data_IF_224664174248
#
_entry.id   IF_224664174248
#
_cell.length_a   1.000
_cell.length_b   1.000
_cell.length_c   1.000
_cell.angle_alpha   90.00
_cell.angle_beta   90.00
_cell.angle_gamma   90.00
#
_symmetry.space_group_name_H-M   'P 1'
#
loop_
_entity.id
_entity.type
_entity.pdbx_description
1 polymer ?
#
# COMPACT_ATOMS: atom_id res chain seq x y z
N UNK A 1 -22.82 76.71 26.46
CA UNK A 1 -24.02 75.66 26.54
C UNK A 1 -23.23 74.48 25.75
N UNK A 2 -22.90 73.62 27.19
CA UNK A 2 -22.08 72.48 26.86
C UNK A 2 -23.20 71.34 26.47
N UNK A 3 -23.34 70.68 25.42
CA UNK A 3 -24.74 69.69 25.48
C UNK A 3 -24.26 68.75 24.94
N UNK A 4 -23.50 67.44 25.90
CA UNK A 4 -23.54 66.19 26.07
C UNK A 4 -23.96 65.42 24.63
N UNK A 5 -22.62 64.82 24.02
CA UNK A 5 -23.16 64.02 22.93
C UNK A 5 -22.72 62.41 23.86
N UNK A 6 -23.04 61.79 24.25
CA UNK A 6 -22.58 60.80 25.05
C UNK A 6 -23.30 59.70 25.69
N UNK A 7 -24.88 59.64 25.25
CA UNK A 7 -25.93 59.06 25.98
C UNK A 7 -26.39 57.75 25.32
N UNK A 8 -26.29 58.04 24.27
CA UNK A 8 -27.31 56.58 23.10
C UNK A 8 -26.12 55.07 22.85
N UNK A 9 -24.79 55.54 22.90
CA UNK A 9 -24.34 54.44 22.64
C UNK A 9 -24.27 53.42 23.87
N UNK A 10 -24.30 53.91 25.34
CA UNK A 10 -24.49 53.18 26.55
C UNK A 10 -25.72 52.41 26.53
N UNK A 11 -26.91 52.74 26.24
CA UNK A 11 -28.18 52.00 26.10
C UNK A 11 -28.27 50.74 25.32
N UNK A 12 -27.91 51.09 24.31
CA UNK A 12 -27.52 49.72 23.35
C UNK A 12 -26.61 48.39 23.63
N UNK A 13 -25.31 49.37 24.21
CA UNK A 13 -24.75 48.10 24.88
C UNK A 13 -25.09 47.40 26.13
N UNK A 14 -26.01 48.23 27.47
CA UNK A 14 -26.46 47.70 28.30
C UNK A 14 -27.45 46.78 27.85
N UNK A 15 -28.20 47.00 27.37
CA UNK A 15 -29.83 46.17 26.72
C UNK A 15 -29.08 44.83 25.63
N UNK A 16 -27.83 44.93 25.16
CA UNK A 16 -27.55 43.85 24.29
C UNK A 16 -26.45 43.21 25.40
N UNK A 17 -26.37 43.55 26.58
CA UNK A 17 -25.73 42.76 27.93
C UNK A 17 -26.91 41.88 28.78
N UNK A 18 -27.54 42.30 28.78
CA UNK A 18 -28.93 41.99 29.66
C UNK A 18 -29.26 41.14 28.72
N UNK A 19 -29.80 40.92 27.49
CA UNK A 19 -30.08 39.45 26.81
C UNK A 19 -29.00 38.47 26.89
N UNK A 20 -27.74 38.84 26.73
CA UNK A 20 -26.76 38.01 27.07
C UNK A 20 -26.68 37.46 28.15
N UNK A 21 -27.40 37.77 29.44
CA UNK A 21 -27.21 37.79 30.22
C UNK A 21 -28.43 36.39 30.92
N UNK A 22 -29.70 37.08 30.32
CA UNK A 22 -30.53 36.15 29.85
C UNK A 22 -30.59 35.25 29.66
N UNK A 23 -29.73 34.90 28.13
CA UNK A 23 -29.32 33.80 27.25
C UNK A 23 -28.41 32.52 28.30
N UNK A 24 -27.71 33.38 28.75
CA UNK A 24 -26.88 32.32 29.83
C UNK A 24 -27.49 31.63 30.86
N UNK A 25 -28.64 32.14 31.58
CA UNK A 25 -29.03 31.99 32.48
C UNK A 25 -30.17 30.67 32.20
N UNK A 26 -30.45 30.70 30.92
CA UNK A 26 -31.72 29.87 30.60
C UNK A 26 -30.87 28.20 29.59
N UNK A 27 -29.01 28.45 29.22
CA UNK A 27 -28.79 27.82 29.06
C UNK A 27 -27.91 26.70 30.10
N UNK A 28 -28.37 27.22 31.54
CA UNK A 28 -27.72 26.67 32.64
C UNK A 28 -28.97 25.38 32.97
N UNK A 29 -30.42 25.95 32.76
CA UNK A 29 -31.62 25.29 33.24
C UNK A 29 -31.44 23.91 33.02
N UNK A 30 -32.26 23.23 33.76
CA UNK A 30 -31.79 21.94 33.75
C UNK A 30 -33.89 21.63 33.14
N UNK A 31 -33.61 20.28 32.20
CA UNK A 31 -34.55 20.13 31.08
C UNK A 31 -34.72 18.59 30.90
N UNK A 32 -36.38 18.34 30.61
CA UNK A 32 -36.44 17.08 30.31
C UNK A 32 -37.02 17.13 28.90
N UNK A 33 -36.79 15.78 28.16
CA UNK A 33 -37.00 15.76 26.80
C UNK A 33 -37.89 14.49 26.85
N UNK A 34 -39.20 14.75 25.89
CA UNK A 34 -39.92 14.08 25.94
C UNK A 34 -40.36 13.43 24.90
N UNK A 35 -39.55 13.72 23.31
CA UNK A 35 -39.88 13.11 21.78
C UNK A 35 -38.54 13.65 21.36
N UNK A 36 -37.99 13.04 20.18
CA UNK A 36 -37.21 13.63 18.95
C UNK A 36 -37.76 13.17 18.06
N UNK A 37 -38.47 14.17 16.98
CA UNK A 37 -38.88 13.46 15.78
C UNK A 37 -38.07 13.96 14.33
N UNK A 38 -37.13 13.26 14.06
CA UNK A 38 -36.32 13.26 12.54
C UNK A 38 -37.71 13.45 11.11
N UNK A 39 -37.71 14.88 10.59
CA UNK A 39 -38.44 14.43 9.58
C UNK A 39 -37.76 14.80 8.63
N UNK A 40 -38.01 13.72 7.18
CA UNK A 40 -37.27 14.14 6.01
C UNK A 40 -36.64 13.07 5.50
N UNK A 41 -35.70 12.40 6.40
CA UNK A 41 -34.51 11.20 6.42
C UNK A 41 -35.54 9.96 5.88
N UNK A 42 -35.52 10.04 4.62
CA UNK A 42 -36.22 9.06 3.61
C UNK A 42 -35.27 7.69 3.61
N UNK A 43 -33.95 7.97 2.49
CA UNK A 43 -33.04 7.20 2.71
C UNK A 43 -32.08 6.49 3.30
N UNK A 44 -32.11 7.12 4.79
CA UNK A 44 -31.44 7.17 6.03
C UNK A 44 -31.98 6.12 6.82
N UNK A 45 -30.74 5.20 7.24
CA UNK A 45 -31.43 3.72 8.18
C UNK A 45 -31.88 4.35 9.29
N UNK A 46 -32.78 3.75 10.41
CA UNK A 46 -33.06 4.31 11.67
C UNK A 46 -31.85 3.90 12.33
N UNK A 47 -31.31 2.61 12.35
CA UNK A 47 -30.00 2.48 13.24
C UNK A 47 -28.83 3.59 13.31
N UNK A 48 -28.78 4.34 12.41
CA UNK A 48 -27.40 5.63 12.09
C UNK A 48 -28.41 6.40 12.93
N UNK A 49 -29.39 7.08 12.93
CA UNK A 49 -30.26 8.08 13.92
C UNK A 49 -30.53 7.27 15.29
N UNK A 50 -30.61 6.68 15.39
CA UNK A 50 -31.20 5.96 16.97
C UNK A 50 -29.73 5.46 17.56
N UNK A 51 -28.34 5.47 16.89
CA UNK A 51 -27.46 5.50 17.39
C UNK A 51 -26.69 6.62 17.54
N UNK A 52 -27.25 7.92 16.73
CA UNK A 52 -26.62 9.09 17.06
C UNK A 52 -27.91 9.60 18.08
N UNK A 53 -29.05 9.80 18.11
CA UNK A 53 -30.15 10.02 19.24
C UNK A 53 -30.46 9.77 20.14
N UNK A 54 -30.22 8.55 20.10
CA UNK A 54 -30.92 7.52 21.84
C UNK A 54 -29.28 7.85 23.06
N UNK A 55 -28.67 8.18 22.72
CA UNK A 55 -27.35 8.53 23.99
C UNK A 55 -28.30 10.01 24.52
N UNK A 56 -28.49 10.78 23.76
CA UNK A 56 -29.09 12.19 23.82
C UNK A 56 -30.18 12.09 25.11
N UNK A 57 -31.54 10.84 24.40
CA UNK A 57 -32.49 10.73 24.89
C UNK A 57 -32.51 10.16 25.92
N UNK A 58 -31.37 9.63 26.54
CA UNK A 58 -30.97 8.47 27.23
C UNK A 58 -30.32 9.25 28.77
N UNK A 59 -29.51 10.07 28.62
CA UNK A 59 -29.14 10.93 29.30
C UNK A 59 -30.11 12.21 29.63
N UNK A 60 -30.80 12.75 28.84
CA UNK A 60 -32.09 13.33 29.09
C UNK A 60 -33.08 13.11 30.15
N UNK A 61 -32.95 11.70 29.82
CA UNK A 61 -33.97 11.25 30.46
C UNK A 61 -33.66 10.82 32.15
N UNK A 62 -32.56 11.10 32.37
CA UNK A 62 -31.69 10.54 33.32
C UNK A 62 -31.80 12.14 34.15
N UNK A 63 -31.94 13.42 34.07
CA UNK A 63 -32.53 14.52 34.70
C UNK A 63 -30.82 14.88 34.72
N UNK A 64 -30.23 14.91 34.13
CA UNK A 64 -28.53 15.13 34.12
C UNK A 64 -27.87 16.14 32.96
N UNK A 65 -29.17 16.65 31.97
CA UNK A 65 -28.61 17.71 31.11
C UNK A 65 -29.13 19.37 31.08
N UNK A 66 -28.51 19.94 31.17
CA UNK A 66 -28.52 21.67 30.96
C UNK A 66 -29.18 22.01 29.16
N UNK A 67 -29.95 22.63 28.99
CA UNK A 67 -30.28 23.25 28.02
C UNK A 67 -29.02 23.69 27.16
N UNK A 68 -28.37 24.38 27.48
CA UNK A 68 -26.79 24.39 27.04
C UNK A 68 -26.17 23.16 26.23
N UNK A 69 -25.95 22.22 26.92
CA UNK A 69 -25.53 20.84 26.74
C UNK A 69 -26.50 20.12 25.70
N UNK A 70 -27.41 20.26 25.77
CA UNK A 70 -28.72 19.79 24.66
C UNK A 70 -28.51 20.09 23.74
N UNK A 71 -28.51 21.33 23.58
CA UNK A 71 -28.12 22.37 22.00
C UNK A 71 -26.82 21.64 21.67
N UNK A 72 -25.86 21.57 22.35
CA UNK A 72 -24.66 21.06 21.98
C UNK A 72 -24.18 20.05 21.00
N UNK A 73 -24.65 19.11 22.50
CA UNK A 73 -25.25 17.31 21.63
C UNK A 73 -25.88 17.45 20.47
N UNK A 74 -27.54 18.03 20.37
CA UNK A 74 -27.53 18.08 18.92
C UNK A 74 -27.08 18.97 18.29
N UNK A 75 -26.56 19.77 18.03
CA UNK A 75 -25.51 20.46 17.27
C UNK A 75 -24.94 19.22 16.46
N UNK A 76 -23.87 18.51 17.26
CA UNK A 76 -22.47 17.31 16.88
C UNK A 76 -23.58 16.74 16.32
N UNK A 77 -24.85 16.26 17.20
CA UNK A 77 -25.58 14.91 16.01
C UNK A 77 -25.69 15.61 14.89
N UNK A 78 -25.92 16.66 14.84
CA UNK A 78 -26.40 17.42 12.95
C UNK A 78 -25.51 17.46 12.40
N UNK A 79 -23.73 17.69 12.82
CA UNK A 79 -22.78 18.04 12.24
C UNK A 79 -22.20 16.67 11.81
N UNK A 80 -22.75 15.44 12.52
CA UNK A 80 -22.60 13.51 12.56
C UNK A 80 -23.08 13.38 10.99
N UNK A 81 -24.22 13.65 10.82
CA UNK A 81 -25.47 13.83 9.93
C UNK A 81 -24.81 14.52 8.68
N UNK A 82 -24.27 15.66 8.59
CA UNK A 82 -23.82 16.63 7.70
C UNK A 82 -23.97 16.28 5.72
N UNK A 83 -22.52 14.88 6.58
CA UNK A 83 -22.63 14.14 5.17
C UNK A 83 -23.46 13.46 4.27
N UNK A 84 -24.71 13.12 5.07
CA UNK A 84 -25.84 12.80 4.06
C UNK A 84 -27.12 13.27 4.09
N UNK A 85 -27.11 14.33 4.87
CA UNK A 85 -28.44 15.25 5.19
C UNK A 85 -27.57 17.01 4.98
N UNK A 86 -28.23 17.62 4.12
CA UNK A 86 -28.56 19.21 4.71
C UNK A 86 -29.73 19.41 5.78
N UNK A 87 -29.20 20.25 6.87
CA UNK A 87 -30.41 20.66 7.98
C UNK A 87 -30.92 22.33 7.39
N UNK A 88 -32.22 22.12 7.44
CA UNK A 88 -32.37 23.51 7.39
C UNK A 88 -31.94 24.18 9.34
N UNK A 89 -32.38 25.12 9.49
CA UNK A 89 -32.09 25.56 10.97
C UNK A 89 -33.62 25.15 11.50
N UNK A 90 -33.52 24.66 13.00
CA UNK A 90 -34.50 24.20 13.66
C UNK A 90 -35.96 25.23 13.57
N UNK A 91 -37.00 24.48 12.59
CA UNK A 91 -38.39 25.75 12.45
C UNK A 91 -38.77 25.04 13.97
N UNK A 92 -39.12 25.93 14.57
CA UNK A 92 -39.69 26.16 16.07
C UNK A 92 -39.23 24.93 17.08
N UNK A 93 -38.56 25.42 18.23
CA UNK A 93 -38.97 25.16 18.96
C UNK A 93 -39.84 26.35 20.05
N UNK A 94 -41.02 25.06 19.96
CA UNK A 94 -41.93 25.71 21.29
C UNK A 94 -41.66 26.02 21.84
N UNK A 95 -41.14 26.96 23.03
CA UNK A 95 -41.09 26.68 24.57
C UNK A 95 -42.28 27.13 25.06
N UNK A 96 -42.93 25.98 25.64
CA UNK A 96 -43.71 26.16 26.79
C UNK A 96 -43.65 26.33 27.45
N UNK A 97 -44.58 27.43 28.26
CA UNK A 97 -44.09 28.63 28.88
C UNK A 97 -44.03 28.59 30.72
N UNK A 98 -43.54 27.01 31.06
CA UNK A 98 -43.66 26.62 32.32
C UNK A 98 -42.09 26.05 32.61
N UNK A 99 -41.57 26.08 33.77
CA UNK A 99 -40.32 24.82 34.05
C UNK A 99 -41.49 24.10 35.28
N UNK A 100 -41.08 22.81 35.30
CA UNK A 100 -39.85 22.31 34.21
C UNK A 100 -40.37 21.60 33.44
N UNK A 101 -39.84 21.63 31.96
CA UNK A 101 -40.58 22.06 30.73
C UNK A 101 -39.79 21.25 30.24
N UNK A 102 -40.81 19.51 29.74
CA UNK A 102 -41.20 18.56 29.07
C UNK A 102 -40.71 19.27 27.29
N UNK A 103 -39.34 19.03 26.86
CA UNK A 103 -39.45 19.80 25.22
C UNK A 103 -39.76 18.52 24.52
N UNK A 104 -40.50 18.44 23.56
CA UNK A 104 -40.34 17.90 22.40
C UNK A 104 -40.15 18.98 21.07
N UNK A 105 -38.90 17.77 20.29
CA UNK A 105 -37.77 18.55 19.61
C UNK A 105 -38.15 18.01 18.28
N UNK A 106 -38.61 18.62 17.12
CA UNK A 106 -38.44 18.13 15.64
C UNK A 106 -37.12 18.82 14.75
N UNK A 107 -36.59 18.00 14.20
CA UNK A 107 -35.64 18.18 13.42
C UNK A 107 -36.39 17.73 12.03
N UNK A 108 -36.26 18.96 11.30
CA UNK A 108 -36.09 18.55 9.64
C UNK A 108 -35.25 18.96 9.23
N UNK A 109 -34.61 17.37 8.63
CA UNK A 109 -33.95 17.41 7.60
C UNK A 109 -33.77 17.23 6.02
N UNK A 110 -33.18 17.66 5.48
CA UNK A 110 -33.19 17.25 3.64
C UNK A 110 -32.29 16.35 3.04
N UNK A 111 -32.55 15.19 2.55
CA UNK A 111 -31.48 14.72 1.81
C UNK A 111 -30.77 15.33 0.99
N UNK A 112 -29.07 15.06 0.79
CA UNK A 112 -28.57 15.34 -0.10
C UNK A 112 -28.53 14.72 -1.46
N UNK A 113 -28.40 15.16 -2.48
CA UNK A 113 -28.75 14.08 -3.61
C UNK A 113 -27.38 13.15 -3.59
N UNK A 114 -27.87 11.74 -3.84
CA UNK A 114 -27.34 11.16 -3.78
C UNK A 114 -26.24 10.62 -5.21
N UNK A 115 -26.04 11.15 -6.09
CA UNK A 115 -24.99 11.13 -7.01
C UNK A 115 -24.75 12.61 -7.05
N UNK A 116 -23.10 12.77 -7.03
CA UNK A 116 -22.89 14.34 -7.37
C UNK A 116 -21.44 13.94 -8.40
N UNK A 117 -21.61 14.64 -9.53
CA UNK A 117 -20.84 14.38 -10.86
C UNK A 117 -19.63 16.10 -10.14
N UNK A 118 -18.70 15.40 -10.46
CA UNK A 118 -17.83 17.02 -10.53
C UNK A 118 -17.12 16.17 -12.19
N UNK A 119 -16.76 17.35 -13.02
CA UNK A 119 -16.21 17.05 -13.84
C UNK A 119 -15.13 18.50 -14.07
N UNK A 120 -13.95 18.90 -14.44
CA UNK A 120 -13.15 20.07 -14.72
C UNK A 120 -12.09 19.98 -15.33
N UNK A 121 -11.26 20.76 -15.40
CA UNK A 121 -9.89 20.54 -16.73
C UNK A 121 -8.72 22.10 -15.86
N UNK A 122 -7.66 21.26 -15.43
CA UNK A 122 -6.90 22.15 -14.35
C UNK A 122 -5.66 22.59 -15.80
N UNK A 123 -5.36 23.46 -15.70
CA UNK A 123 -4.37 24.34 -17.05
C UNK A 123 -3.59 24.89 -16.00
N UNK A 124 -2.30 24.55 -16.05
CA UNK A 124 -1.10 24.86 -15.83
C UNK A 124 0.19 25.07 -16.12
N UNK A 125 1.05 26.16 -16.22
CA UNK A 125 2.12 26.47 -17.02
C UNK A 125 2.53 25.31 -17.59
N UNK A 126 2.69 24.06 -17.54
CA UNK A 126 3.63 23.04 -17.77
C UNK A 126 2.29 21.62 -17.58
N UNK A 127 0.97 21.58 -16.84
CA UNK A 127 0.37 20.47 -16.52
C UNK A 127 -1.25 20.69 -17.29
N UNK A 128 -1.76 19.99 -18.62
CA UNK A 128 -2.91 20.15 -18.53
C UNK A 128 -3.72 18.69 -17.90
N UNK A 129 -4.68 18.86 -17.10
CA UNK A 129 -5.49 17.71 -16.65
C UNK A 129 -6.85 17.70 -16.48
N UNK A 130 -7.66 16.73 -17.25
CA UNK A 130 -9.31 16.55 -16.72
C UNK A 130 -9.33 15.31 -15.82
N UNK A 131 -10.55 15.61 -15.14
CA UNK A 131 -10.50 14.89 -13.98
C UNK A 131 -12.23 14.82 -13.86
N UNK A 132 -12.48 13.48 -14.02
CA UNK A 132 -13.86 13.16 -13.38
C UNK A 132 -13.98 12.75 -12.12
N UNK A 133 -15.21 13.22 -11.41
CA UNK A 133 -15.33 12.65 -9.81
C UNK A 133 -16.55 12.53 -9.89
N UNK A 134 -17.17 11.06 -9.58
CA UNK A 134 -18.51 10.38 -9.17
C UNK A 134 -18.58 10.09 -7.79
N UNK A 135 -19.72 10.88 -7.14
CA UNK A 135 -19.51 10.37 -5.82
C UNK A 135 -21.14 10.24 -5.38
N UNK A 136 -20.88 8.76 -4.98
CA UNK A 136 -22.19 8.47 -4.21
C UNK A 136 -22.36 8.51 -2.82
N UNK A 137 -23.18 8.81 -2.82
CA UNK A 137 -23.89 8.70 -1.39
C UNK A 137 -24.91 8.23 -0.53
N UNK A 138 -24.55 8.13 0.56
CA UNK A 138 -25.50 6.91 1.25
C UNK A 138 -26.39 6.26 0.59
N UNK A 139 -25.44 5.10 -0.26
CA UNK A 139 -25.87 3.98 -1.03
C UNK A 139 -26.63 3.17 -0.48
N UNK A 140 -26.58 2.61 0.64
CA UNK A 140 -27.51 1.51 1.53
C UNK A 140 -28.00 2.55 2.62
N UNK A 141 -28.22 3.62 3.00
CA UNK A 141 -28.58 4.55 4.21
C UNK A 141 -27.74 4.54 5.35
N UNK A 142 -26.61 3.78 5.33
CA UNK A 142 -25.90 4.29 6.44
C UNK A 142 -24.69 4.81 6.72
N UNK A 143 -25.00 6.20 5.79
CA UNK A 143 -23.64 7.27 5.41
C UNK A 143 -22.70 6.58 4.64
N UNK A 144 -23.14 5.19 4.03
CA UNK A 144 -21.58 4.81 3.06
C UNK A 144 -21.68 5.82 1.77
N UNK A 145 -20.30 5.85 1.45
CA UNK A 145 -19.98 6.51 0.05
C UNK A 145 -19.01 5.80 -0.93
N UNK A 146 -19.59 6.06 -2.03
CA UNK A 146 -18.41 5.31 -2.96
C UNK A 146 -17.70 6.60 -4.03
N UNK A 147 -16.90 7.17 -3.94
CA UNK A 147 -15.90 8.11 -4.63
C UNK A 147 -15.33 7.32 -5.88
N UNK A 148 -15.60 7.56 -7.11
CA UNK A 148 -14.90 7.24 -8.09
C UNK A 148 -14.13 8.56 -8.75
N UNK A 149 -13.11 8.61 -8.75
CA UNK A 149 -11.68 9.62 -9.62
C UNK A 149 -11.54 8.65 -10.75
N UNK A 150 -11.36 9.86 -11.67
CA UNK A 150 -9.94 9.17 -13.13
C UNK A 150 -10.12 10.39 -13.63
N UNK A 151 -8.46 10.72 -13.36
CA UNK A 151 -8.34 12.15 -14.35
C UNK A 151 -7.21 11.56 -15.40
N UNK A 152 -6.95 12.50 -16.38
CA UNK A 152 -6.09 12.10 -17.59
C UNK A 152 -5.26 13.52 -17.82
N UNK A 153 -4.11 13.30 -17.86
CA UNK A 153 -3.29 14.63 -18.14
C UNK A 153 -2.25 14.65 -18.85
N UNK A 154 -1.21 15.45 -19.20
CA UNK A 154 -0.21 15.34 -20.33
C UNK A 154 0.99 14.75 -19.23
N UNK A 155 1.14 15.18 -18.10
CA UNK A 155 2.23 13.94 -17.56
C UNK A 155 1.11 12.91 -16.55
N UNK A 156 0.29 12.62 -16.39
CA UNK A 156 -0.66 11.58 -15.83
C UNK A 156 -1.71 11.35 -16.73
N UNK A 157 -0.92 10.03 -18.06
CA UNK A 157 -1.75 9.15 -18.96
C UNK A 157 -3.19 9.02 -18.12
N UNK A 158 -3.50 8.02 -17.40
CA UNK A 158 -4.65 8.06 -16.54
C UNK A 158 -4.50 7.42 -15.30
N UNK A 159 -4.94 8.22 -14.26
CA UNK A 159 -5.16 7.77 -12.99
C UNK A 159 -6.74 7.60 -12.56
N UNK A 160 -7.17 6.46 -12.09
CA UNK A 160 -8.18 6.17 -12.11
C UNK A 160 -8.41 5.56 -10.24
N UNK A 161 -9.41 6.52 -9.34
CA UNK A 161 -9.00 5.97 -7.88
C UNK A 161 -10.98 5.60 -7.75
N UNK A 162 -11.00 4.27 -7.20
CA UNK A 162 -12.35 4.56 -6.26
C UNK A 162 -12.09 3.96 -5.18
N UNK A 163 -12.72 5.06 -4.00
CA UNK A 163 -12.76 5.10 -3.03
C UNK A 163 -14.40 4.34 -2.05
N UNK A 164 -14.50 3.30 -1.65
CA UNK A 164 -15.81 3.37 -0.16
C UNK A 164 -15.51 3.20 0.72
N UNK A 165 -16.20 3.71 1.63
CA UNK A 165 -16.49 3.99 2.40
C UNK A 165 -17.40 3.91 3.26
N UNK A 166 -17.46 3.03 4.68
CA UNK A 166 -19.03 2.76 5.16
C UNK A 166 -18.37 2.98 6.97
N UNK A 167 -19.23 4.15 7.75
CA UNK A 167 -19.18 3.72 8.76
C UNK A 167 -18.92 2.32 9.70
N UNK A 168 -18.77 1.79 10.44
CA UNK A 168 -18.61 0.88 10.88
C UNK A 168 -19.85 0.73 11.95
N UNK A 169 -20.63 -0.62 12.23
CA UNK A 169 -21.60 -0.54 13.46
C UNK A 169 -22.66 0.93 13.62
N UNK A 170 -22.86 1.42 12.22
CA UNK A 170 -24.01 2.72 12.17
C UNK A 170 -22.48 4.00 13.40
N UNK A 171 -21.77 3.80 13.64
CA UNK A 171 -21.09 4.85 14.54
C UNK A 171 -20.44 5.63 12.92
N UNK A 172 -20.96 7.27 13.01
CA UNK A 172 -19.73 7.83 12.30
C UNK A 172 -18.54 8.18 12.57
N UNK A 173 -18.13 8.17 13.77
CA UNK A 173 -16.69 8.49 14.46
C UNK A 173 -15.54 7.37 13.88
N UNK A 174 -16.51 5.30 13.47
CA UNK A 174 -15.87 4.51 13.44
C UNK A 174 -15.90 4.01 11.71
N UNK A 175 -15.05 4.80 11.14
CA UNK A 175 -15.24 4.48 9.37
C UNK A 175 -14.35 3.70 9.07
N UNK A 176 -14.57 2.49 8.23
CA UNK A 176 -13.63 1.51 7.25
C UNK A 176 -13.75 2.04 5.95
N UNK A 177 -12.70 1.80 4.77
CA UNK A 177 -12.89 2.61 3.74
C UNK A 177 -11.90 1.91 2.65
N UNK A 178 -12.12 1.42 1.89
CA UNK A 178 -11.68 0.44 0.76
C UNK A 178 -11.48 1.08 -0.66
N UNK A 179 -9.95 1.05 -0.51
CA UNK A 179 -10.01 2.08 -1.85
C UNK A 179 -8.59 1.42 -2.82
N UNK A 180 -9.17 1.50 -4.32
CA UNK A 180 -8.54 0.65 -5.43
C UNK A 180 -7.73 1.98 -5.99
N UNK A 181 -6.48 1.67 -6.57
CA UNK A 181 -6.06 2.97 -7.40
C UNK A 181 -5.24 2.32 -8.91
N UNK A 182 -4.94 2.59 -9.54
CA UNK A 182 -4.36 2.08 -11.04
C UNK A 182 -3.95 3.66 -11.66
N UNK A 183 -2.67 3.81 -11.79
CA UNK A 183 -2.37 5.18 -12.27
C UNK A 183 -1.41 4.72 -13.18
N UNK A 184 -1.20 5.59 -14.00
CA UNK A 184 -0.03 5.68 -15.01
C UNK A 184 0.47 7.18 -15.27
N UNK A 185 2.00 7.51 -15.27
CA UNK A 185 2.66 8.61 -14.59
C UNK A 185 3.77 8.18 -15.67
N UNK A 186 3.97 9.96 -16.22
CA UNK A 186 5.26 9.55 -16.78
C UNK A 186 6.11 10.53 -16.10
N UNK A 187 7.20 10.57 -16.01
CA UNK A 187 7.78 11.11 -14.92
C UNK A 187 9.55 11.93 -15.43
N UNK A 188 9.25 12.65 -16.48
CA UNK A 188 10.15 13.57 -17.25
C UNK A 188 11.46 13.42 -16.77
N UNK A 189 11.80 14.23 -15.36
CA UNK A 189 13.32 14.36 -14.77
C UNK A 189 13.40 13.29 -14.33
N UNK A 190 12.94 11.80 -14.60
CA UNK A 190 13.28 10.64 -14.06
C UNK A 190 13.16 9.68 -15.44
N UNK A 191 13.41 10.20 -16.65
CA UNK A 191 13.25 9.57 -17.65
C UNK A 191 12.64 7.88 -18.11
N UNK A 192 11.23 7.66 -16.93
CA UNK A 192 11.10 6.44 -16.80
C UNK A 192 8.99 6.91 -16.92
N UNK A 193 8.39 6.09 -17.30
CA UNK A 193 6.83 5.75 -17.23
C UNK A 193 6.38 5.20 -15.70
N UNK A 194 6.08 5.31 -14.84
CA UNK A 194 5.54 4.73 -13.64
C UNK A 194 3.72 4.44 -13.66
N UNK A 195 3.68 2.79 -13.66
CA UNK A 195 2.37 1.84 -13.50
C UNK A 195 2.55 1.79 -12.13
N UNK A 196 1.40 2.38 -11.40
CA UNK A 196 1.08 2.20 -9.69
C UNK A 196 -0.50 1.12 -10.20
N UNK A 197 -0.30 -0.27 -9.52
CA UNK A 197 -1.87 -0.46 -9.29
C UNK A 197 -2.17 -1.39 -7.67
N UNK A 198 -2.87 -0.79 -7.01
CA UNK A 198 -2.76 -1.16 -5.78
C UNK A 198 -3.93 -1.19 -5.15
N UNK A 199 -4.01 -1.49 -3.74
CA UNK A 199 -5.48 -1.29 -3.31
C UNK A 199 -4.89 -1.01 -1.93
N UNK A 200 -5.86 -0.11 -0.68
CA UNK A 200 -5.42 0.64 0.41
C UNK A 200 -6.84 0.35 1.13
N UNK A 201 -6.64 -0.73 2.29
CA UNK A 201 -7.38 -0.77 3.55
C UNK A 201 -7.70 0.16 4.65
N UNK A 202 -8.18 1.44 4.80
CA UNK A 202 -8.04 2.38 5.70
C UNK A 202 -9.28 2.03 6.77
N UNK A 203 -9.09 1.73 8.48
CA UNK A 203 -9.72 2.10 9.45
C UNK A 203 -9.68 3.09 9.76
N UNK A 204 -10.82 4.45 10.02
CA UNK A 204 -10.14 5.43 10.89
C UNK A 204 -11.34 5.47 12.37
N UNK A 205 -10.97 6.17 13.13
CA UNK A 205 -11.54 6.18 14.48
C UNK A 205 -11.23 7.82 15.26
N UNK A 206 -12.50 8.39 15.61
CA UNK A 206 -11.98 9.70 16.37
C UNK A 206 -12.75 9.06 18.08
N UNK A 207 -11.32 9.30 18.31
CA UNK A 207 -11.29 9.51 19.99
C UNK A 207 -12.32 9.74 21.24
N UNK A 208 -12.66 9.08 21.91
CA UNK A 208 -13.86 9.91 23.24
C UNK A 208 -12.88 10.36 23.35
N UNK A 209 -13.40 11.82 23.58
CA UNK A 209 -13.42 13.25 24.36
C UNK A 209 -12.00 13.81 24.53
N UNK A 210 -11.09 13.61 23.19
CA UNK A 210 -10.53 14.30 22.35
C UNK A 210 -10.54 14.59 20.98
N UNK A 211 -10.22 15.39 20.11
CA UNK A 211 -9.98 15.55 19.30
C UNK A 211 -9.66 14.75 18.23
N UNK A 212 -8.75 14.30 18.63
CA UNK A 212 -7.66 13.50 17.99
C UNK A 212 -8.55 12.09 17.19
N UNK A 213 -8.04 12.18 15.95
CA UNK A 213 -8.22 11.38 15.24
C UNK A 213 -7.47 10.06 14.71
N UNK A 214 -7.67 9.08 14.82
CA UNK A 214 -6.56 7.81 14.94
C UNK A 214 -6.99 7.25 13.39
N UNK A 215 -6.10 6.73 13.14
CA UNK A 215 -5.89 5.86 11.61
C UNK A 215 -5.08 4.93 11.33
N UNK A 216 -5.71 3.70 11.12
CA UNK A 216 -4.36 2.27 10.88
C UNK A 216 -5.04 1.93 9.42
N UNK A 217 -4.39 2.58 8.45
CA UNK A 217 -3.69 1.79 6.89
C UNK A 217 -3.10 1.02 6.38
N UNK A 218 -3.38 0.15 5.55
CA UNK A 218 -2.52 -1.21 5.06
C UNK A 218 -2.85 -0.56 3.64
N UNK A 219 -1.75 -0.34 3.07
CA UNK A 219 -1.42 0.00 1.32
C UNK A 219 -0.72 -1.23 0.95
N UNK A 220 -1.23 -1.64 0.07
CA UNK A 220 -0.68 -2.68 -0.97
C UNK A 220 -0.63 -2.40 -2.24
N UNK A 221 1.00 -2.06 -2.79
CA UNK A 221 0.84 -1.07 -4.26
C UNK A 221 1.76 -2.15 -4.97
N UNK A 222 1.29 -2.17 -6.42
CA UNK A 222 2.41 -2.72 -6.98
C UNK A 222 2.77 -1.60 -7.92
N UNK A 223 3.86 -1.74 -7.84
CA UNK A 223 5.08 -0.60 -8.66
C UNK A 223 5.46 -1.19 -10.04
N UNK A 224 5.27 -0.68 -10.86
CA UNK A 224 6.10 -0.88 -12.45
C UNK A 224 6.53 -0.28 -13.01
N UNK A 225 8.19 -0.01 -13.11
CA UNK A 225 8.82 0.99 -13.81
C UNK A 225 8.87 0.79 -15.79
N UNK A 226 8.40 1.22 -16.48
CA UNK A 226 8.42 1.15 -18.04
C UNK A 226 9.27 2.73 -18.62
N UNK A 227 9.05 2.40 -20.23
CA UNK A 227 10.18 3.23 -20.53
C UNK A 227 11.01 4.41 -19.95
N UNK A 228 12.45 3.02 -19.55
CA UNK A 228 13.75 3.55 -19.32
C UNK A 228 14.58 4.32 -20.03
N UNK A 229 14.36 5.87 -20.66
CA UNK A 229 15.21 6.75 -21.89
C UNK A 229 16.40 5.79 -22.33
N UNK A 230 16.87 6.16 -23.72
CA UNK A 230 17.76 5.30 -24.15
C UNK A 230 19.43 5.47 -23.46
N UNK A 231 19.71 6.54 -22.61
CA UNK A 231 20.47 6.71 -21.60
C UNK A 231 20.38 6.11 -20.39
N UNK A 232 19.46 5.25 -19.81
CA UNK A 232 19.43 4.26 -19.22
C UNK A 232 19.70 2.98 -19.21
N UNK A 233 21.53 2.97 -19.86
CA UNK A 233 21.79 1.60 -19.24
C UNK A 233 22.66 2.82 -18.32
N UNK A 234 22.36 1.63 -17.21
CA UNK A 234 23.15 2.33 -15.84
C UNK A 234 24.41 2.36 -16.12
N UNK A 235 25.10 3.70 -16.35
CA UNK A 235 26.54 4.02 -16.42
C UNK A 235 27.17 4.41 -15.42
N UNK A 236 26.04 5.31 -14.64
CA UNK A 236 26.25 5.85 -12.98
C UNK A 236 25.00 5.85 -12.13
N UNK A 237 25.15 5.48 -10.65
CA UNK A 237 24.19 5.51 -9.97
C UNK A 237 24.15 4.28 -9.06
N UNK A 238 23.19 3.87 -8.43
CA UNK A 238 22.66 3.27 -7.32
C UNK A 238 20.74 2.58 -7.60
N UNK A 239 21.10 1.12 -7.38
CA UNK A 239 19.63 1.02 -6.91
C UNK A 239 19.32 -0.07 -5.77
N UNK A 240 18.12 0.90 -4.98
CA UNK A 240 18.00 -0.56 -3.35
C UNK A 240 16.27 -0.78 -3.96
N UNK A 241 16.02 -1.83 -4.23
CA UNK A 241 14.72 -2.85 -4.16
C UNK A 241 14.86 -4.28 -3.00
N UNK A 242 13.58 -3.80 -2.33
CA UNK A 242 13.45 -4.80 -0.88
C UNK A 242 12.00 -5.10 -1.32
N UNK A 243 11.50 -5.99 -1.43
CA UNK A 243 10.20 -6.74 -1.96
C UNK A 243 9.95 -7.64 -0.38
N UNK A 244 8.92 -7.41 0.63
CA UNK A 244 8.82 -8.41 1.41
C UNK A 244 7.05 -8.83 0.90
N UNK A 245 6.73 -10.39 1.52
CA UNK A 245 5.54 -10.97 0.95
C UNK A 245 5.63 -11.60 2.46
N UNK A 246 4.32 -11.69 2.94
CA UNK A 246 3.84 -11.97 4.04
C UNK A 246 2.58 -13.13 3.70
N UNK A 247 2.44 -14.38 3.75
CA UNK A 247 1.20 -14.93 3.60
C UNK A 247 0.86 -16.12 4.85
N UNK A 248 -0.16 -16.35 5.14
CA UNK A 248 -0.91 -17.45 6.20
C UNK A 248 -0.38 -17.21 7.57
N UNK A 249 -0.64 -15.82 7.61
CA UNK A 249 -0.16 -15.37 9.04
C UNK A 249 -1.33 -14.51 9.78
N UNK A 250 -1.53 -15.04 10.81
CA UNK A 250 -2.74 -14.64 11.70
C UNK A 250 -3.97 -14.41 11.25
N UNK A 251 -4.45 -12.72 10.68
CA UNK A 251 -5.72 -12.75 9.82
C UNK A 251 -5.44 -13.65 8.64
N UNK A 252 -4.33 -13.46 7.95
CA UNK A 252 -4.21 -14.06 6.43
C UNK A 252 -4.45 -15.51 6.57
N UNK A 253 -5.86 -15.93 6.22
CA UNK A 253 -6.22 -17.65 5.97
C UNK A 253 -5.68 -18.18 5.14
N UNK A 254 -5.07 -19.02 4.83
CA UNK A 254 -4.78 -20.02 3.15
C UNK A 254 -3.61 -20.91 3.66
N UNK A 255 -3.84 -21.81 3.05
CA UNK A 255 -2.66 -23.06 2.48
C UNK A 255 -1.88 -23.01 2.49
N UNK A 256 -0.73 -22.02 2.54
CA UNK A 256 0.74 -21.61 2.29
C UNK A 256 0.95 -20.33 3.73
N UNK A 257 1.82 -20.57 4.37
CA UNK A 257 2.58 -19.88 5.17
C UNK A 257 3.73 -19.16 5.47
N UNK A 258 3.96 -17.86 5.22
CA UNK A 258 5.54 -17.44 4.71
C UNK A 258 6.01 -16.56 5.03
N UNK A 259 6.65 -15.77 5.38
CA UNK A 259 7.47 -14.66 4.83
C UNK A 259 8.73 -14.65 3.83
N UNK A 260 8.48 -14.03 2.70
CA UNK A 260 9.47 -13.89 1.45
C UNK A 260 10.38 -12.71 1.57
N UNK A 261 11.22 -12.53 1.84
CA UNK A 261 12.14 -11.35 1.58
C UNK A 261 13.01 -11.22 0.44
N UNK A 262 12.61 -10.46 -0.72
CA UNK A 262 13.81 -10.41 -1.65
C UNK A 262 14.81 -8.77 -1.27
N UNK A 263 15.68 -9.13 -1.65
CA UNK A 263 17.23 -7.15 -1.85
C UNK A 263 17.86 -7.22 -3.18
N UNK A 264 17.41 -6.35 -4.19
CA UNK A 264 18.24 -6.51 -5.06
C UNK A 264 19.03 -4.96 -4.61
N UNK A 265 20.31 -4.93 -5.13
CA UNK A 265 21.15 -4.01 -5.34
C UNK A 265 21.82 -3.96 -6.49
N UNK A 266 22.09 -2.53 -7.17
CA UNK A 266 22.52 -2.76 -8.04
C UNK A 266 23.63 -0.97 -8.26
N UNK A 267 24.82 -1.12 -8.77
CA UNK A 267 25.78 -0.10 -8.94
C UNK A 267 26.26 -0.26 -10.31
N UNK A 268 26.37 1.25 -10.36
CA UNK A 268 27.66 1.54 -11.86
C UNK A 268 28.24 2.69 -11.37
N UNK A 269 29.63 2.71 -11.94
CA UNK A 269 30.41 3.83 -11.83
C UNK A 269 31.35 4.14 -13.00
N UNK A 270 31.31 4.87 -13.45
CA UNK A 270 32.23 5.25 -15.23
C UNK A 270 33.30 5.19 -14.37
N UNK A 271 34.50 4.74 -15.25
CA UNK A 271 35.97 4.22 -15.11
C UNK A 271 36.51 5.01 -16.12
N UNK A 272 37.51 6.11 -15.77
CA UNK A 272 38.53 7.00 -16.55
C UNK A 272 37.85 7.95 -17.09
N UNK A 273 38.53 9.07 -16.84
CA UNK A 273 38.53 10.21 -17.35
C UNK A 273 39.71 10.05 -18.94
N UNK A 274 39.21 10.64 -19.53
CA UNK A 274 40.38 10.39 -20.94
C UNK A 274 41.39 11.19 -20.38
N UNK A 275 42.76 11.04 -20.38
CA UNK A 275 43.99 11.65 -20.15
C UNK A 275 44.20 13.21 -20.98
N UNK A 276 43.84 13.18 -21.75
CA UNK A 276 44.21 13.75 -22.79
C UNK A 276 42.70 15.16 -22.88
N UNK A 277 41.67 14.72 -22.85
CA UNK A 277 40.59 15.88 -22.48
C UNK A 277 39.78 15.76 -21.23
N UNK A 278 40.00 15.67 -20.22
CA UNK A 278 39.24 15.74 -19.26
C UNK A 278 37.65 14.96 -18.95
N UNK A 279 37.42 14.60 -20.46
CA UNK A 279 36.29 14.07 -20.99
C UNK A 279 35.82 12.51 -20.02
N UNK A 280 34.65 12.21 -19.80
CA UNK A 280 34.27 10.89 -19.24
C UNK A 280 34.48 9.96 -20.55
N UNK A 281 35.65 8.87 -20.28
CA UNK A 281 35.50 8.21 -21.63
C UNK A 281 34.44 6.83 -22.16
N UNK A 282 33.77 7.21 -21.31
CA UNK A 282 32.30 6.05 -21.77
C UNK A 282 32.18 4.54 -21.20
N UNK A 283 33.44 4.37 -20.40
CA UNK A 283 33.61 2.59 -19.80
C UNK A 283 33.11 3.29 -18.55
N UNK A 284 31.91 2.16 -18.45
CA UNK A 284 31.41 1.92 -16.79
C UNK A 284 31.62 0.47 -16.41
N UNK A 285 31.80 0.31 -15.06
CA UNK A 285 31.57 -0.85 -13.71
C UNK A 285 30.56 -1.15 -13.23
N UNK A 286 29.70 -2.01 -13.43
CA UNK A 286 28.19 -2.37 -12.99
C UNK A 286 28.54 -3.52 -11.64
N UNK A 287 28.15 -3.37 -10.50
CA UNK A 287 27.74 -4.23 -9.87
C UNK A 287 26.31 -4.62 -9.65
N UNK A 288 26.40 -5.72 -9.39
CA UNK A 288 24.57 -6.19 -8.89
C UNK A 288 24.71 -7.64 -7.81
N UNK A 289 24.04 -7.13 -7.07
CA UNK A 289 24.23 -8.17 -5.93
C UNK A 289 22.41 -7.89 -5.92
N UNK A 290 21.65 -9.64 -5.43
CA UNK A 290 20.48 -10.73 -5.14
C UNK A 290 20.26 -11.44 -4.15
N UNK A 291 19.46 -10.92 -3.05
CA UNK A 291 19.54 -11.84 -1.93
C UNK A 291 17.99 -12.42 -1.96
N UNK A 292 17.47 -13.59 -1.38
CA UNK A 292 16.11 -13.87 -0.73
C UNK A 292 16.41 -15.03 0.48
N UNK A 293 15.19 -14.69 0.68
CA UNK A 293 14.71 -15.72 2.13
C UNK A 293 13.33 -16.14 2.09
N UNK A 294 13.02 -17.36 2.18
CA UNK A 294 11.42 -17.95 2.00
C UNK A 294 11.70 -18.11 3.49
N UNK A 295 11.16 -17.81 4.44
CA UNK A 295 11.04 -18.14 5.75
C UNK A 295 9.41 -18.48 6.20
N UNK A 296 9.35 -20.17 6.49
CA UNK A 296 7.90 -20.73 6.65
C UNK A 296 7.30 -20.46 7.87
N UNK A 297 6.06 -19.87 7.88
CA UNK A 297 5.60 -19.45 9.01
C UNK A 297 4.46 -20.36 9.84
N UNK A 298 3.85 -20.56 11.22
CA UNK A 298 2.99 -20.77 11.60
C UNK A 298 2.13 -20.46 11.26
N UNK A 299 0.67 -21.55 10.74
CA UNK A 299 -0.50 -20.79 10.78
C UNK A 299 -1.47 -20.40 11.87
N UNK A 300 -1.90 -18.87 12.10
CA UNK A 300 -2.68 -18.40 12.74
C UNK A 300 -1.61 -17.14 13.66
N UNK A 301 -1.94 -17.23 14.84
CA UNK A 301 -1.40 -15.64 15.58
C UNK A 301 -0.17 -16.05 16.49
N UNK A 302 0.03 -17.37 16.12
CA UNK A 302 1.53 -17.76 17.01
C UNK A 302 2.90 -18.20 16.29
N UNK A 303 4.33 -17.25 16.60
CA UNK A 303 5.19 -17.18 15.85
C UNK A 303 6.06 -18.51 16.87
N UNK A 304 5.52 -19.36 17.84
CA UNK A 304 6.29 -20.11 18.58
C UNK A 304 5.75 -21.74 19.07
N UNK A 305 4.30 -21.18 19.12
CA UNK A 305 3.60 -22.66 19.81
C UNK A 305 2.88 -23.52 19.17
N UNK A 306 3.16 -22.58 17.51
CA UNK A 306 2.23 -23.95 16.73
C UNK A 306 3.16 -23.93 15.15
N UNK A 307 2.51 -25.32 14.40
CA UNK A 307 3.40 -25.87 13.45
C UNK A 307 3.25 -24.73 12.18
N UNK A 308 4.57 -25.33 11.73
CA UNK A 308 4.66 -24.43 9.81
C UNK A 308 5.05 -25.72 9.15
N UNK A 309 3.93 -25.40 8.02
CA UNK A 309 4.31 -26.38 7.30
C UNK A 309 5.14 -26.26 5.76
N UNK A 310 6.18 -26.62 5.30
CA UNK A 310 7.36 -26.65 4.19
C UNK A 310 6.93 -25.61 3.05
N UNK A 311 7.85 -24.91 2.72
CA UNK A 311 7.65 -24.13 1.54
C UNK A 311 7.33 -24.93 0.02
N UNK A 312 6.26 -24.44 -0.71
CA UNK A 312 5.83 -25.51 -1.99
C UNK A 312 6.27 -24.86 -3.25
N UNK A 313 6.30 -25.53 -4.69
CA UNK A 313 7.57 -25.46 -5.34
C UNK A 313 7.21 -24.17 -5.83
N UNK A 314 5.65 -23.59 -5.44
CA UNK A 314 5.28 -22.20 -6.65
C UNK A 314 5.83 -21.10 -5.78
N UNK A 315 6.14 -21.25 -4.20
CA UNK A 315 6.62 -19.70 -3.44
C UNK A 315 8.30 -19.78 -3.71
N UNK A 316 8.91 -21.03 -4.22
CA UNK A 316 9.99 -21.11 -4.20
C UNK A 316 10.67 -19.83 -4.86
N UNK A 317 11.92 -19.72 -4.60
CA UNK A 317 12.91 -19.07 -5.53
C UNK A 317 13.55 -20.15 -6.94
N UNK A 318 13.58 -19.77 -7.70
CA UNK A 318 14.28 -19.97 -9.39
C UNK A 318 15.27 -19.17 -9.64
N UNK A 319 16.78 -19.75 -9.94
CA UNK A 319 17.98 -18.85 -10.05
C UNK A 319 18.24 -19.37 -11.00
N UNK A 320 18.58 -18.54 -12.50
CA UNK A 320 19.56 -19.11 -13.91
C UNK A 320 18.76 -18.40 -14.77
N UNK A 321 19.91 -18.44 -15.97
CA UNK A 321 18.98 -17.56 -16.86
C UNK A 321 19.57 -16.58 -17.67
N UNK A 322 19.35 -15.86 -18.41
CA UNK A 322 20.09 -14.75 -19.04
C UNK A 322 19.95 -13.31 -18.47
N UNK A 323 18.94 -12.93 -17.28
CA UNK A 323 18.41 -11.96 -16.77
C UNK A 323 19.21 -12.09 -15.27
N UNK A 324 19.30 -12.93 -15.03
CA UNK A 324 19.85 -13.42 -13.72
C UNK A 324 21.54 -13.78 -13.06
N UNK A 325 21.58 -15.23 -13.24
CA UNK A 325 22.78 -15.67 -13.89
C UNK A 325 23.06 -16.81 -15.02
N UNK A 326 23.56 -15.37 -16.22
CA UNK A 326 24.25 -15.67 -17.45
C UNK A 326 25.07 -16.42 -17.49
N UNK A 327 25.20 -17.66 -18.45
CA UNK A 327 25.96 -18.95 -18.75
C UNK A 327 24.91 -20.25 -18.07
N UNK A 328 23.91 -19.90 -17.35
CA UNK A 328 23.30 -20.79 -16.70
C UNK A 328 21.83 -21.22 -17.72
N UNK A 329 21.09 -22.10 -17.51
CA UNK A 329 19.80 -22.45 -18.48
C UNK A 329 19.19 -21.76 -17.28
N UNK A 330 17.24 -21.06 -17.68
CA UNK A 330 16.36 -20.39 -17.30
C UNK A 330 16.71 -21.53 -15.85
N UNK A 331 16.21 -20.78 -14.84
CA UNK A 331 15.79 -21.79 -13.95
C UNK A 331 16.83 -22.97 -13.20
N UNK A 332 18.33 -22.90 -14.04
CA UNK A 332 19.36 -24.03 -13.78
C UNK A 332 20.42 -24.00 -12.96
N UNK A 333 19.96 -22.77 -11.67
CA UNK A 333 20.78 -23.36 -10.55
C UNK A 333 20.01 -23.60 -9.38
N UNK A 334 20.86 -24.83 -8.32
CA UNK A 334 19.98 -24.99 -7.26
C UNK A 334 19.34 -26.68 -7.26
N UNK A 335 18.34 -26.55 -6.51
CA UNK A 335 17.99 -28.19 -6.59
C UNK A 335 17.17 -28.86 -7.38
N UNK A 336 17.41 -29.44 -8.15
CA UNK A 336 16.84 -30.19 -9.50
C UNK A 336 16.63 -31.36 -8.60
N UNK A 337 15.04 -32.39 -9.29
CA UNK A 337 14.95 -33.80 -9.49
C UNK A 337 14.51 -34.22 -10.81
N UNK A 338 15.82 -34.85 -10.95
CA UNK A 338 15.99 -35.31 -12.15
C UNK A 338 16.58 -34.09 -13.27
N UNK A 339 15.17 -33.94 -14.13
CA UNK A 339 15.48 -32.83 -14.99
C UNK A 339 14.43 -31.30 -14.80
N UNK A 340 13.81 -31.93 -13.84
CA UNK A 340 13.06 -30.70 -13.34
C UNK A 340 14.03 -29.55 -12.01
N UNK A 341 13.86 -28.10 -12.54
CA UNK A 341 13.60 -27.64 -11.41
C UNK A 341 13.27 -26.84 -10.36
N UNK A 342 13.50 -27.62 -8.93
CA UNK A 342 12.44 -27.70 -7.89
C UNK A 342 12.68 -26.56 -6.78
N UNK A 343 13.61 -25.66 -6.94
CA UNK A 343 14.06 -24.06 -6.67
C UNK A 343 14.16 -24.47 -5.37
N UNK A 344 14.67 -22.99 -4.51
CA UNK A 344 14.87 -23.06 -3.25
C UNK A 344 14.16 -22.16 -2.28
N UNK A 345 14.62 -21.58 -1.28
CA UNK A 345 14.04 -20.86 -0.13
C UNK A 345 14.75 -19.73 0.21
N UNK A 346 16.78 -20.34 -0.01
CA UNK A 346 17.63 -19.03 0.49
C UNK A 346 18.15 -19.09 -1.32
N UNK A 347 18.84 -17.74 -1.30
CA UNK A 347 19.48 -17.80 -2.55
C UNK A 347 20.06 -16.62 -2.26
N UNK A 348 21.62 -16.38 -2.84
CA UNK A 348 22.09 -15.25 -3.16
C UNK A 348 22.84 -15.25 -4.78
N UNK A 349 22.98 -14.39 -5.01
CA UNK A 349 23.26 -13.71 -6.74
C UNK A 349 23.86 -12.88 -6.82
N UNK A 350 25.28 -12.59 -7.35
CA UNK A 350 25.75 -11.27 -7.63
C UNK A 350 26.64 -11.11 -9.04
N UNK A 351 26.96 -10.20 -9.12
CA UNK A 351 27.59 -9.78 -11.23
C UNK A 351 28.65 -8.81 -11.21
N UNK A 352 29.49 -8.72 -11.43
CA UNK A 352 29.97 -7.54 -11.81
C UNK A 352 30.42 -7.09 -13.84
N UNK A 353 30.21 -6.60 -14.15
CA UNK A 353 29.84 -5.87 -15.72
C UNK A 353 30.94 -4.87 -15.71
N UNK A 354 31.66 -5.05 -17.15
CA UNK A 354 32.33 -4.09 -17.26
C UNK A 354 31.96 -3.69 -19.08
N UNK A 355 30.91 -2.24 -18.92
CA UNK A 355 30.83 -1.80 -20.61
C UNK A 355 31.49 -0.46 -20.91
N UNK A 356 32.18 -1.36 -22.11
CA UNK A 356 33.14 -0.61 -23.21
C UNK A 356 32.33 -0.16 -24.27
N UNK A 357 32.39 1.33 -24.97
CA UNK A 357 32.17 1.64 -25.97
C UNK A 357 32.99 1.01 -27.22
N UNK A 358 32.24 0.62 -28.08
CA UNK A 358 32.45 0.06 -29.33
C UNK A 358 33.69 0.40 -30.08
N UNK A 359 34.55 0.59 -30.45
CA UNK A 359 35.48 1.23 -31.19
C UNK A 359 35.39 1.57 -32.45
N UNK A 360 35.38 2.73 -32.85
CA UNK A 360 34.97 3.51 -34.10
C UNK A 360 33.58 4.26 -33.98
N UNK A 361 32.38 3.39 -33.49
CA UNK A 361 31.21 4.08 -33.36
C UNK A 361 30.88 5.06 -32.21
N UNK A 362 32.14 6.19 -31.70
CA UNK A 362 31.78 6.94 -30.62
C UNK A 362 31.02 6.75 -29.54
N UNK A 363 30.98 7.72 -28.83
CA UNK A 363 30.76 7.36 -27.44
C UNK A 363 29.09 7.20 -27.12
N UNK A 364 28.31 7.92 -27.78
CA UNK A 364 26.73 8.70 -28.10
C UNK A 364 26.48 7.26 -28.69
N UNK A 365 27.07 5.91 -28.54
CA UNK A 365 26.48 4.70 -29.35
C UNK A 365 25.77 3.86 -28.43
N UNK A 366 24.69 3.49 -28.88
CA UNK A 366 23.98 2.81 -27.47
C UNK A 366 24.16 1.30 -27.36
N UNK A 367 25.92 0.84 -28.60
CA UNK A 367 26.10 -0.32 -28.38
C UNK A 367 27.25 -0.36 -27.71
N UNK A 368 27.68 -1.31 -26.68
CA UNK A 368 27.82 -1.52 -25.60
C UNK A 368 28.99 -2.95 -26.18
N UNK A 369 30.23 -2.96 -25.43
CA UNK A 369 30.86 -4.45 -25.50
C UNK A 369 30.55 -4.56 -23.85
N UNK A 370 29.92 -5.57 -23.43
CA UNK A 370 29.70 -5.99 -22.25
C UNK A 370 31.13 -7.63 -21.75
N UNK A 371 32.01 -7.09 -20.57
CA UNK A 371 32.40 -7.96 -19.92
C UNK A 371 32.21 -8.59 -18.83
N UNK A 372 31.81 -9.57 -18.79
CA UNK A 372 30.87 -10.34 -16.74
C UNK A 372 31.32 -10.97 -16.20
N UNK A 373 31.41 -11.13 -14.94
CA UNK A 373 31.69 -12.35 -14.39
C UNK A 373 30.03 -12.31 -13.18
N UNK A 374 29.56 -13.40 -13.31
CA UNK A 374 28.57 -13.41 -12.33
C UNK A 374 28.78 -14.72 -11.53
N UNK A 375 28.07 -14.52 -10.54
CA UNK A 375 27.91 -16.16 -9.67
C UNK A 375 26.09 -16.22 -8.96
N UNK A 376 25.83 -17.37 -8.59
CA UNK A 376 24.60 -17.48 -7.67
C UNK A 376 24.59 -19.00 -6.88
N UNK A 377 24.16 -18.73 -6.05
CA UNK A 377 23.79 -20.05 -5.58
C UNK A 377 22.32 -20.03 -4.84
N UNK A 378 21.53 -21.04 -5.07
CA UNK A 378 20.31 -21.39 -4.62
C UNK A 378 20.11 -22.85 -3.88
N UNK A 379 19.53 -22.63 -2.28
CA UNK A 379 20.04 -23.59 -1.25
C UNK A 379 18.14 -24.14 -0.97
N UNK A 380 17.67 -25.37 -0.93
CA UNK A 380 15.99 -25.56 -0.10
C UNK A 380 16.69 -25.12 1.32
N UNK A 381 15.84 -25.59 1.99
CA UNK A 381 15.87 -25.76 3.70
C UNK A 381 15.68 -26.98 3.65
N UNK A 382 16.63 -27.96 4.71
CA UNK A 382 16.88 -29.39 4.81
C UNK A 382 16.38 -29.04 6.17
N UNK A 383 15.17 -30.04 6.23
CA UNK A 383 15.28 -30.10 7.77
C UNK A 383 15.42 -32.18 7.95
N UNK A 384 16.25 -32.21 8.81
CA UNK A 384 16.34 -33.24 9.62
C UNK A 384 15.86 -34.12 10.37
N UNK A 385 14.33 -33.33 10.53
CA UNK A 385 13.99 -33.89 11.49
C UNK A 385 12.86 -35.37 11.44
N UNK A 386 12.77 -36.04 12.47
CA UNK A 386 11.42 -37.63 12.55
C UNK A 386 10.33 -36.63 11.96
N UNK A 387 9.87 -36.80 10.46
CA UNK A 387 8.93 -36.19 10.00
C UNK A 387 7.17 -36.81 11.15
N UNK A 388 7.19 -36.08 11.95
CA UNK A 388 5.81 -36.91 12.72
C UNK A 388 4.24 -36.57 12.23
N UNK A 389 4.22 -37.73 11.28
CA UNK A 389 3.32 -37.47 10.66
C UNK A 389 1.54 -37.67 11.39
N UNK A 390 1.26 -36.28 11.30
CA UNK A 390 -0.29 -35.64 11.81
C UNK A 390 -1.18 -36.28 10.99
N UNK A 391 -2.31 -37.28 11.19
CA UNK A 391 -3.07 -37.63 10.52
C UNK A 391 -4.47 -36.89 10.72
N UNK A 392 -4.47 -35.77 10.04
CA UNK A 392 -5.63 -35.14 10.48
C UNK A 392 -6.88 -35.28 10.09
N UNK A 393 -7.63 -36.00 11.60
CA UNK A 393 -8.63 -36.40 11.36
C UNK A 393 -9.78 -35.47 11.03
N UNK A 394 -10.79 -35.67 10.19
CA UNK A 394 -12.04 -35.17 10.00
C UNK A 394 -12.42 -35.48 8.41
N UNK A 395 -12.81 -36.46 7.80
CA UNK A 395 -14.08 -36.43 7.16
C UNK A 395 -13.34 -37.38 5.81
N UNK A 396 -14.61 -38.10 5.13
CA UNK A 396 -14.16 -39.10 4.35
C UNK A 396 -13.27 -38.45 3.22
N UNK A 397 -12.59 -39.09 2.84
CA UNK A 397 -12.01 -39.04 1.44
C UNK A 397 -10.81 -38.51 0.73
N UNK A 398 -10.00 -37.83 1.61
CA UNK A 398 -8.63 -36.91 1.39
C UNK A 398 -7.14 -37.58 1.85
N UNK A 399 -6.58 -38.12 1.06
CA UNK A 399 -4.93 -38.72 1.76
C UNK A 399 -3.92 -37.57 1.51
N UNK A 400 -4.17 -36.07 2.23
CA UNK A 400 -3.13 -35.27 1.90
C UNK A 400 -2.40 -35.41 2.95
N UNK A 401 -1.32 -36.15 2.77
CA UNK A 401 0.76 -35.92 3.29
C UNK A 401 0.48 -34.56 3.63
N UNK A 402 0.85 -34.00 5.19
CA UNK A 402 1.32 -32.88 5.13
C UNK A 402 2.44 -32.66 5.96
N UNK A 403 3.70 -32.69 5.47
CA UNK A 403 4.88 -32.05 6.08
C UNK A 403 4.59 -31.21 7.11
N UNK A 404 5.33 -31.67 8.39
CA UNK A 404 4.67 -30.18 9.70
C UNK A 404 6.15 -30.36 10.31
N UNK A 405 6.64 -28.58 10.37
CA UNK A 405 8.32 -28.34 11.10
C UNK A 405 7.12 -27.65 12.84
N UNK A 406 8.20 -27.96 13.62
CA UNK A 406 7.86 -27.00 14.43
C UNK A 406 8.94 -25.40 14.56
N UNK A 407 8.17 -24.54 15.06
CA UNK A 407 9.26 -23.34 14.72
C UNK A 407 10.63 -22.86 15.02
N UNK A 408 11.49 -24.00 15.97
CA UNK A 408 12.56 -24.30 16.14
C UNK A 408 13.44 -24.86 14.99
N UNK A 409 12.61 -25.82 14.53
CA UNK A 409 13.06 -26.43 13.32
C UNK A 409 13.26 -25.67 12.05
N UNK A 410 12.14 -25.07 12.01
CA UNK A 410 12.07 -24.00 10.90
C UNK A 410 13.20 -22.55 10.97
N UNK A 411 13.28 -22.41 12.34
CA UNK A 411 14.02 -21.71 12.25
C UNK A 411 15.60 -22.06 11.98
N UNK A 412 16.28 -22.88 12.68
CA UNK A 412 17.45 -23.85 12.66
C UNK A 412 17.84 -24.18 11.24
N UNK A 413 16.73 -24.81 10.21
CA UNK A 413 16.63 -24.78 8.86
C UNK A 413 17.02 -23.82 8.19
N UNK A 414 16.72 -22.95 8.43
CA UNK A 414 16.95 -21.36 7.74
C UNK A 414 18.62 -20.97 7.84
N UNK A 415 18.40 -20.98 9.08
CA UNK A 415 19.75 -20.67 9.78
C UNK A 415 21.02 -21.74 8.96
N UNK A 416 20.65 -22.95 9.00
CA UNK A 416 21.32 -23.74 8.56
C UNK A 416 21.64 -23.77 6.65
N UNK A 417 20.59 -23.58 6.19
CA UNK A 417 20.43 -23.29 4.75
C UNK A 417 21.44 -21.66 4.59
N UNK A 418 21.27 -20.69 5.24
CA UNK A 418 22.07 -19.55 5.17
C UNK A 418 23.60 -20.02 5.26
N UNK A 419 23.57 -20.73 6.37
CA UNK A 419 25.15 -21.33 6.61
C UNK A 419 25.78 -22.43 5.10
N UNK A 420 24.96 -22.80 4.73
CA UNK A 420 25.11 -23.60 3.36
C UNK A 420 25.13 -22.85 2.48
N UNK A 421 24.37 -21.53 2.18
CA UNK A 421 24.73 -20.87 1.21
C UNK A 421 26.18 -19.75 1.16
N UNK A 422 26.58 -19.36 2.75
CA UNK A 422 28.05 -18.74 2.87
C UNK A 422 29.11 -20.09 2.96
N UNK A 423 28.82 -20.81 3.16
CA UNK A 423 29.77 -21.87 4.12
C UNK A 423 30.48 -22.88 3.19
N UNK A 424 29.64 -23.54 2.31
CA UNK A 424 29.46 -24.85 1.89
C UNK A 424 30.29 -24.82 0.34
N UNK A 425 31.25 -24.24 0.46
CA UNK A 425 32.11 -24.23 -0.89
C UNK A 425 31.44 -22.87 -2.03
N UNK A 426 32.35 -23.45 -3.16
CA UNK A 426 31.98 -22.28 -4.18
C UNK A 426 30.83 -21.92 -5.00
N UNK A 427 29.89 -20.95 -5.02
CA UNK A 427 28.86 -20.85 -5.93
C UNK A 427 29.22 -21.15 -7.43
N UNK A 428 27.69 -21.40 -7.80
CA UNK A 428 28.28 -21.85 -9.37
C UNK A 428 28.43 -20.23 -9.77
N UNK A 429 29.70 -20.05 -11.31
CA UNK A 429 29.86 -18.99 -11.64
C UNK A 429 30.34 -18.99 -12.91
N UNK A 430 29.84 -18.24 -13.90
CA UNK A 430 30.02 -17.72 -14.98
C UNK A 430 30.64 -16.54 -15.07
N UNK A 431 31.73 -16.63 -16.50
CA UNK A 431 32.16 -15.05 -16.75
C UNK A 431 31.44 -15.27 -18.60
N UNK A 432 31.63 -14.13 -18.91
CA UNK A 432 31.58 -13.90 -20.17
C UNK A 432 32.15 -12.18 -21.23
N UNK A 433 32.14 -12.55 -22.45
CA UNK A 433 31.53 -11.49 -22.92
C UNK A 433 30.40 -11.22 -24.33
N UNK A 434 29.59 -10.23 -23.82
CA UNK A 434 28.50 -10.09 -25.14
C UNK A 434 28.84 -8.49 -25.68
N UNK A 435 27.55 -8.07 -26.39
CA UNK A 435 27.04 -7.36 -26.86
C UNK A 435 25.81 -6.91 -26.10
N UNK A 436 26.03 -5.11 -25.67
CA UNK A 436 24.89 -4.63 -25.36
C UNK A 436 24.34 -4.05 -26.55
N UNK A 437 22.74 -3.93 -26.32
CA UNK A 437 22.65 -2.75 -26.98
C UNK A 437 21.23 -2.42 -26.41
N UNK A 438 21.54 -0.79 -25.51
CA UNK A 438 20.75 -0.26 -25.13
C UNK A 438 19.51 0.30 -26.20
N UNK A 439 18.66 -0.43 -25.79
CA UNK A 439 17.23 0.54 -26.67
C UNK A 439 16.76 1.21 -25.77
N UNK A 440 15.47 2.22 -26.13
CA UNK A 440 14.85 2.93 -25.12
C UNK A 440 14.00 2.49 -24.55
N UNK A 441 13.53 1.04 -25.11
CA UNK A 441 12.57 0.34 -24.43
C UNK A 441 12.98 -1.23 -23.97
N UNK A 442 14.21 -1.22 -24.08
CA UNK A 442 14.80 -2.80 -23.30
C UNK A 442 16.24 -2.92 -24.07
N UNK A 443 17.16 -3.56 -23.01
CA UNK A 443 18.09 -3.87 -23.16
C UNK A 443 18.33 -5.08 -23.67
N UNK A 444 19.13 -5.31 -25.26
CA UNK A 444 19.00 -6.19 -25.70
C UNK A 444 20.32 -6.74 -25.44
N UNK A 445 20.97 -7.73 -24.82
CA UNK A 445 22.01 -8.34 -24.36
C UNK A 445 22.45 -10.04 -25.42
N UNK A 446 23.63 -10.09 -26.51
CA UNK A 446 23.90 -10.71 -26.71
C UNK A 446 25.30 -11.18 -25.99
N UNK A 447 25.29 -12.53 -24.76
CA UNK A 447 26.52 -12.92 -24.55
C UNK A 447 26.84 -13.87 -24.82
N UNK A 448 28.41 -14.06 -25.04
CA UNK A 448 28.61 -15.31 -24.92
C UNK A 448 29.41 -15.80 -23.84
N UNK A 449 28.55 -16.86 -22.73
CA UNK A 449 28.94 -17.11 -21.64
C UNK A 449 29.45 -18.16 -21.58
N UNK A 450 30.62 -18.41 -20.42
CA UNK A 450 31.31 -20.06 -20.65
C UNK A 450 31.64 -19.63 -18.57
N UNK A 451 30.44 -21.07 -17.98
CA UNK A 451 30.22 -21.69 -16.96
C UNK A 451 31.94 -22.10 -16.28
N UNK A 452 32.33 -21.33 -15.68
CA UNK A 452 33.70 -21.33 -15.11
C UNK A 452 33.43 -22.67 -13.12
N UNK A 453 32.51 -22.61 -12.68
CA UNK A 453 32.19 -23.31 -11.83
C UNK A 453 30.45 -23.99 -11.65
N UNK A 454 30.21 -25.14 -12.01
CA UNK A 454 29.01 -25.83 -11.76
C UNK A 454 29.27 -26.83 -10.77
N UNK A 455 28.22 -26.54 -9.75
CA UNK A 455 27.51 -27.39 -8.97
C UNK A 455 26.91 -28.94 -9.49
N UNK A 456 26.91 -29.83 -8.85
CA UNK A 456 26.58 -31.16 -9.72
C UNK A 456 25.30 -31.22 -9.19
N UNK A 457 24.19 -31.41 -10.12
CA UNK A 457 22.97 -31.21 -10.49
C UNK A 457 22.28 -29.97 -11.26
N UNK A 458 23.12 -28.58 -11.28
CA UNK A 458 22.88 -27.71 -11.65
C UNK A 458 23.04 -27.68 -13.48
N UNK A 459 22.43 -27.29 -14.26
CA UNK A 459 22.10 -26.92 -15.71
C UNK A 459 22.57 -25.73 -16.14
N UNK A 460 24.15 -26.14 -16.49
CA UNK A 460 24.36 -25.03 -17.27
C UNK A 460 24.59 -24.99 -18.95
N UNK A 461 24.57 -23.40 -19.45
CA UNK A 461 23.88 -23.30 -20.73
C UNK A 461 25.54 -22.72 -21.48
N UNK A 462 26.64 -23.22 -22.03
CA UNK A 462 28.04 -22.63 -22.57
C UNK A 462 27.23 -22.19 -24.10
N UNK A 463 27.86 -21.16 -24.66
CA UNK A 463 27.48 -20.23 -26.03
C UNK A 463 26.81 -19.34 -25.85
N UNK A 464 26.31 -18.89 -26.86
CA UNK A 464 25.24 -17.66 -27.11
C UNK A 464 24.55 -18.01 -25.66
N UNK A 465 23.98 -17.12 -25.28
CA UNK A 465 22.73 -16.63 -24.78
C UNK A 465 22.27 -14.79 -25.03
N UNK A 466 21.13 -14.67 -25.43
CA UNK A 466 20.27 -13.86 -25.82
C UNK A 466 19.09 -13.61 -24.63
N UNK A 467 19.56 -12.09 -23.97
CA UNK A 467 18.75 -11.64 -22.81
C UNK A 467 17.99 -10.18 -23.46
N UNK A 468 16.70 -10.37 -22.91
CA UNK A 468 15.62 -9.47 -23.27
C UNK A 468 15.16 -8.97 -21.99
N UNK A 469 15.33 -7.91 -22.25
CA UNK A 469 15.21 -7.16 -20.13
C UNK A 469 15.29 -5.88 -20.12
N UNK A 470 15.01 -6.00 -18.70
CA UNK A 470 14.72 -4.03 -17.80
C UNK A 470 15.27 -4.37 -17.13
N UNK A 471 15.74 -5.78 -15.98
CA UNK A 471 16.67 -5.59 -15.26
C UNK A 471 17.63 -7.14 -15.60
N UNK A 472 18.59 -6.81 -15.39
CA UNK A 472 19.73 -7.41 -15.48
C UNK A 472 20.82 -7.78 -14.29
N UNK A 473 21.60 -8.53 -14.13
CA UNK A 473 22.91 -8.83 -13.11
C UNK A 473 23.96 -8.38 -13.34
#
# INVERSE_FOLDING_TARGET
MAGSLGSDDGNAAQESSSLAQELDDHLLAPVTLRSIEVHGAKNTRRGLLDNLFQPIIEQAASSRITFGDLLRQLNTANEKLGPTTTTSPPSSTSLLDVPPTDLDISIRVREKSRLQLSAGTDIGNAEGSAYTNAVLRNIFGGAESLSVNASTGTRTRSAYNAVFSSPLLNNPDLRLSLEGLRSSAQKPWASHDEHLTGGTLRLAWLAPNTADTHALTYTSVWRQLTNLTPTASPTTGYLLRLVSELAGWGPLKGDVSFLKSELELSGAVPLLASPTTGEPSGISLGAGFRMGVLYPLPLGYSLTSNTAAPSRINDRFLLGGPTDVRGFKQAGLGPHDGADAVGGDVFAAGGVSLLVPLPRLGRESPLRIQFFANGGRLVAVKNKGKGREVLSGGGVGSEGRGLVLDSRAAFNGVKAAVGELVGDGLPSVAAGVGLVYAHPQARFELNASLPVVQRRGEEARKGLQVGVGISFL
#
